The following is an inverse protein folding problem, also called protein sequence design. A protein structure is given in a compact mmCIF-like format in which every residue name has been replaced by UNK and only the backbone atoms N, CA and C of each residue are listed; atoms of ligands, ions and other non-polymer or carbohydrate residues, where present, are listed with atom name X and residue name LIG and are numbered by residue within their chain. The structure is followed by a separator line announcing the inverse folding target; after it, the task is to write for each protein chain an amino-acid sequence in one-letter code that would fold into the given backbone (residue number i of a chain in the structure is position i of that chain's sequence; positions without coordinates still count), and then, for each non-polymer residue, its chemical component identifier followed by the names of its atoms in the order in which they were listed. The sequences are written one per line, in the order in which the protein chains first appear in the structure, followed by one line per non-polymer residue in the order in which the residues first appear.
data_IF_760243980016
#
_entry.id   IF_760243980016
#
_cell.length_a   1.000
_cell.length_b   1.000
_cell.length_c   1.000
_cell.angle_alpha   90.00
_cell.angle_beta   90.00
_cell.angle_gamma   90.00
#
_symmetry.space_group_name_H-M   'P 1'
#
loop_
_entity.id
_entity.type
_entity.pdbx_description
1 polymer ?
#
# COMPACT_ATOMS: atom_id res chain seq x y z
N UNK A 1 -9.68 -23.85 -1.09
CA UNK A 1 -9.22 -22.11 -0.27
C UNK A 1 -9.91 -22.76 1.14
N UNK A 2 -9.25 -22.73 2.18
CA UNK A 2 -9.61 -22.66 3.94
C UNK A 2 -8.94 -21.32 4.69
N UNK A 3 -8.65 -21.43 5.91
CA UNK A 3 -8.76 -20.67 6.86
C UNK A 3 -6.68 -20.51 7.10
N UNK A 4 -6.48 -21.72 6.75
CA UNK A 4 -4.57 -21.88 6.09
C UNK A 4 -4.33 -21.16 4.88
N UNK A 5 -5.24 -21.09 4.02
CA UNK A 5 -4.68 -20.39 2.49
C UNK A 5 -3.80 -19.39 3.18
N UNK A 6 -2.80 -19.03 2.18
CA UNK A 6 -1.77 -17.87 2.49
C UNK A 6 -2.30 -17.16 0.92
N UNK A 7 -1.85 -15.49 1.21
CA UNK A 7 -2.18 -15.02 0.26
C UNK A 7 -1.13 -13.98 -0.08
N UNK A 8 -0.73 -13.58 -1.39
CA UNK A 8 0.47 -12.50 -1.24
C UNK A 8 -0.56 -11.56 -1.24
N UNK A 9 -0.46 -10.39 -0.02
CA UNK A 9 -0.82 -9.40 0.57
C UNK A 9 -1.06 -8.31 -0.49
N UNK A 10 -0.19 -8.02 -1.66
CA UNK A 10 0.63 -6.67 -2.49
C UNK A 10 0.09 -5.79 -1.39
N UNK A 11 -0.54 -4.60 -1.81
CA UNK A 11 -0.47 -3.32 -1.30
C UNK A 11 -1.45 -3.10 0.22
N UNK A 12 -1.77 -4.58 0.59
CA UNK A 12 -2.20 -4.57 2.04
C UNK A 12 -0.71 -4.61 2.85
N UNK A 13 0.54 -4.86 2.50
CA UNK A 13 1.91 -4.35 2.94
C UNK A 13 1.78 -3.33 3.59
N UNK A 14 1.07 -2.30 2.64
CA UNK A 14 1.18 -0.57 3.13
C UNK A 14 0.86 -0.32 4.64
N UNK A 15 -0.60 -1.26 4.89
CA UNK A 15 -1.05 -1.07 6.39
C UNK A 15 0.41 -1.20 7.16
N UNK A 16 0.52 -2.47 7.56
CA UNK A 16 1.81 -3.02 8.09
C UNK A 16 3.26 -2.16 8.18
N UNK A 17 3.33 -1.60 7.14
CA UNK A 17 4.47 -0.59 6.95
C UNK A 17 4.07 0.54 7.90
N UNK A 18 3.04 1.32 7.65
CA UNK A 18 2.65 2.54 8.18
C UNK A 18 2.67 2.42 9.72
N UNK A 19 1.85 0.78 9.82
CA UNK A 19 1.59 0.45 12.03
C UNK A 19 3.35 0.62 12.18
N UNK A 20 4.15 -0.07 11.77
CA UNK A 20 5.94 0.07 11.80
C UNK A 20 5.96 1.46 11.60
N UNK A 21 6.32 2.32 10.85
CA UNK A 21 6.77 3.72 10.83
C UNK A 21 5.99 4.27 11.79
N UNK A 22 4.62 4.58 12.17
CA UNK A 22 4.49 5.01 12.99
C UNK A 22 4.64 4.23 14.85
N UNK A 23 4.99 2.96 14.93
CA UNK A 23 5.89 2.59 15.96
C UNK A 23 6.89 3.13 15.94
N UNK A 24 7.99 3.69 15.24
CA UNK A 24 8.63 4.36 15.20
C UNK A 24 9.00 5.61 15.62
N UNK A 25 8.00 6.50 15.11
CA UNK A 25 7.35 8.06 15.40
C UNK A 25 7.30 7.91 16.60
N UNK A 26 6.53 6.86 17.53
CA UNK A 26 6.29 6.89 19.52
C UNK A 26 7.16 6.92 19.70
N UNK A 27 8.11 5.73 19.22
CA UNK A 27 9.88 5.91 19.60
C UNK A 27 10.57 7.04 19.74
N UNK A 28 10.22 8.70 18.96
CA UNK A 28 11.01 9.39 18.54
C UNK A 28 12.31 9.29 17.87
N UNK A 29 12.17 7.73 16.87
CA UNK A 29 13.12 7.32 16.11
C UNK A 29 13.05 8.34 14.19
N UNK A 30 11.86 8.47 14.18
CA UNK A 30 11.22 8.90 13.13
C UNK A 30 10.41 9.96 13.59
N UNK A 31 10.51 10.88 12.62
CA UNK A 31 9.16 12.23 12.64
C UNK A 31 8.34 12.37 11.64
N UNK A 32 7.06 12.55 11.58
CA UNK A 32 6.37 12.21 10.12
C UNK A 32 7.07 13.82 9.13
N UNK A 33 7.21 14.32 9.70
CA UNK A 33 7.28 16.14 8.88
C UNK A 33 8.84 16.45 8.67
N UNK A 34 9.80 15.51 9.13
CA UNK A 34 11.27 15.67 8.80
C UNK A 34 11.62 15.76 7.50
N UNK A 35 12.47 15.91 6.73
CA UNK A 35 13.26 15.70 5.31
C UNK A 35 14.00 14.27 6.01
N UNK A 36 13.53 13.45 4.89
CA UNK A 36 14.14 12.10 5.37
C UNK A 36 15.27 11.99 4.20
N UNK A 37 16.27 13.30 4.41
CA UNK A 37 17.52 13.28 3.56
C UNK A 37 18.64 12.74 4.25
N UNK A 38 18.36 13.01 5.84
CA UNK A 38 18.89 12.42 6.59
C UNK A 38 19.06 10.60 6.94
N UNK A 39 18.24 10.04 6.36
CA UNK A 39 18.03 8.47 6.47
C UNK A 39 18.34 7.74 5.27
N UNK A 40 17.93 8.58 4.21
CA UNK A 40 17.57 8.27 2.08
C UNK A 40 18.38 9.10 1.68
N UNK A 41 19.95 9.21 1.88
CA UNK A 41 20.77 9.59 1.15
C UNK A 41 20.32 9.73 -0.43
N UNK A 42 19.57 8.67 -0.49
CA UNK A 42 19.19 8.74 -2.13
C UNK A 42 17.98 10.30 -2.87
N UNK A 43 17.72 10.51 -1.71
CA UNK A 43 16.31 11.76 -1.50
C UNK A 43 17.13 12.40 -0.80
N UNK A 44 18.13 13.15 -0.36
CA UNK A 44 18.59 14.23 0.05
C UNK A 44 18.87 15.26 -0.79
N UNK A 45 18.65 14.94 -2.00
CA UNK A 45 18.80 16.24 -2.78
C UNK A 45 17.56 16.04 -3.98
N UNK A 46 16.48 15.51 -3.39
CA UNK A 46 15.42 15.00 -4.77
C UNK A 46 15.53 15.73 -6.16
N UNK A 47 15.38 15.18 -7.15
CA UNK A 47 15.37 15.83 -9.01
C UNK A 47 13.72 15.19 -9.37
N UNK A 48 13.07 16.36 -10.07
CA UNK A 48 11.82 16.13 -10.85
C UNK A 48 11.69 16.08 -12.16
N UNK A 49 11.61 15.09 -12.65
CA UNK A 49 11.53 14.41 -14.41
C UNK A 49 10.82 15.57 -14.87
N UNK A 50 10.91 17.08 -15.76
CA UNK A 50 10.26 17.67 -16.24
C UNK A 50 10.72 17.84 -17.78
N UNK A 51 11.27 16.65 -18.43
CA UNK A 51 10.93 16.58 -19.50
C UNK A 51 12.49 15.53 -20.27
N UNK A 52 12.30 15.69 -21.63
CA UNK A 52 13.41 15.65 -22.20
C UNK A 52 13.94 16.50 -23.02
N UNK A 53 15.80 16.33 -23.20
CA UNK A 53 16.17 16.96 -24.45
C UNK A 53 16.22 16.30 -26.14
N UNK A 54 16.42 17.25 -26.65
CA UNK A 54 16.64 16.49 -28.21
C UNK A 54 17.15 15.19 -28.40
N UNK A 55 17.88 15.41 -28.21
CA UNK A 55 18.84 14.02 -27.95
C UNK A 55 18.41 13.06 -26.71
N UNK A 56 17.09 13.34 -26.47
CA UNK A 56 16.68 12.02 -25.63
C UNK A 56 17.23 11.84 -23.75
N UNK A 57 18.04 12.81 -23.56
CA UNK A 57 18.48 12.76 -22.20
C UNK A 57 17.06 13.40 -21.44
N UNK A 58 16.98 12.83 -20.12
CA UNK A 58 15.97 13.15 -19.16
C UNK A 58 16.76 14.27 -18.53
N UNK A 59 15.13 15.55 -18.73
CA UNK A 59 15.63 16.88 -18.19
C UNK A 59 15.48 16.75 -16.43
N UNK A 60 15.98 16.66 -15.55
CA UNK A 60 16.22 16.43 -14.25
C UNK A 60 16.50 18.05 -13.66
N UNK A 61 15.65 18.51 -12.91
CA UNK A 61 15.27 19.48 -12.01
C UNK A 61 15.18 19.24 -10.67
N UNK A 62 16.34 20.13 -9.34
CA UNK A 62 15.89 20.22 -8.32
C UNK A 62 14.46 20.07 -7.93
N UNK A 63 13.96 19.49 -6.99
CA UNK A 63 12.98 19.89 -6.04
C UNK A 63 13.35 20.77 -5.00
N UNK A 64 12.12 21.48 -4.73
CA UNK A 64 12.59 22.83 -4.14
C UNK A 64 12.29 22.57 -2.14
N UNK A 65 11.54 21.37 -2.05
CA UNK A 65 10.82 20.98 -1.06
C UNK A 65 11.44 19.70 -0.60
N UNK A 66 11.85 19.20 0.53
CA UNK A 66 11.99 17.94 0.87
C UNK A 66 11.07 16.91 0.95
N UNK A 67 11.56 15.63 0.49
CA UNK A 67 10.06 14.69 0.90
C UNK A 67 10.38 14.26 2.14
N UNK A 68 9.59 14.09 2.93
CA UNK A 68 8.85 14.03 4.29
C UNK A 68 8.33 12.43 4.64
N UNK A 69 8.49 11.47 5.50
CA UNK A 69 7.89 10.57 5.99
C UNK A 69 6.33 10.84 5.78
N UNK A 70 5.75 11.71 6.23
CA UNK A 70 4.10 12.10 6.00
C UNK A 70 4.13 11.71 3.98
N UNK A 71 4.74 12.87 3.44
CA UNK A 71 5.09 12.66 2.36
C UNK A 71 4.74 10.75 1.36
N UNK A 72 5.96 10.27 1.84
CA UNK A 72 6.01 8.69 1.38
C UNK A 72 4.49 8.23 1.83
N UNK A 73 4.21 8.50 3.17
CA UNK A 73 2.85 7.46 3.40
C UNK A 73 1.54 8.12 3.09
N UNK A 74 1.59 9.19 2.37
CA UNK A 74 0.37 9.71 1.50
C UNK A 74 0.52 9.96 0.30
N UNK A 75 1.68 9.02 -0.38
CA UNK A 75 1.92 9.49 -1.77
C UNK A 75 1.94 10.30 -2.54
N UNK A 76 2.17 11.03 -1.91
CA UNK A 76 2.68 13.03 -2.12
C UNK A 76 3.91 13.45 -2.21
N UNK A 77 4.85 12.39 -2.22
CA UNK A 77 6.46 12.61 -2.09
C UNK A 77 6.38 12.91 -4.08
N UNK A 78 5.98 12.70 -4.91
CA UNK A 78 5.94 12.88 -6.09
C UNK A 78 6.87 11.50 -6.90
N UNK A 79 7.25 9.97 -6.03
CA UNK A 79 7.59 8.89 -6.21
C UNK A 79 6.61 8.14 -6.85
N UNK A 80 7.10 7.57 -8.11
CA UNK A 80 5.16 6.64 -8.48
C UNK A 80 6.36 5.24 -8.83
N UNK A 81 5.10 4.53 -8.84
CA UNK A 81 6.03 2.93 -9.55
C UNK A 81 5.71 3.05 -11.53
N UNK A 82 6.89 2.68 -12.05
CA UNK A 82 6.72 2.51 -13.40
C UNK A 82 5.78 1.87 -14.28
N UNK A 83 5.22 1.40 -13.76
CA UNK A 83 3.83 0.20 -14.14
C UNK A 83 2.48 1.64 -14.41
N UNK A 84 2.70 2.39 -13.23
CA UNK A 84 1.34 3.24 -13.49
C UNK A 84 1.45 4.74 -13.80
N UNK A 85 2.94 5.19 -14.09
CA UNK A 85 3.40 6.43 -15.11
C UNK A 85 3.83 6.24 -16.46
N UNK A 86 3.45 6.71 -17.50
CA UNK A 86 4.25 6.95 -18.69
C UNK A 86 5.23 7.35 -18.94
N UNK A 87 5.24 8.58 -17.95
CA UNK A 87 6.60 9.37 -18.14
C UNK A 87 7.80 8.66 -17.17
N UNK A 88 7.45 7.83 -15.89
CA UNK A 88 8.66 6.88 -15.53
C UNK A 88 9.17 5.78 -16.68
N UNK A 89 7.79 5.05 -16.80
CA UNK A 89 8.19 3.77 -18.05
C UNK A 89 9.12 4.76 -19.60
N UNK A 90 9.12 5.77 -20.05
CA UNK A 90 9.73 6.44 -20.62
C UNK A 90 11.44 6.80 -20.09
N UNK A 91 11.14 6.89 -18.72
CA UNK A 91 12.24 7.31 -18.30
C UNK A 91 13.35 6.03 -18.16
N UNK A 92 12.76 5.09 -17.74
CA UNK A 92 13.21 3.72 -17.57
C UNK A 92 13.89 3.08 -19.18
N UNK A 93 13.04 3.00 -20.17
CA UNK A 93 13.60 2.84 -21.34
C UNK A 93 14.35 3.71 -22.17
N UNK A 94 14.34 4.85 -21.76
CA UNK A 94 15.76 6.35 -21.98
C UNK A 94 17.06 5.42 -21.39
N UNK A 95 16.73 5.22 -19.85
CA UNK A 95 17.70 4.92 -19.20
C UNK A 95 18.37 3.35 -19.00
N UNK A 96 17.77 2.54 -19.87
CA UNK A 96 18.28 1.04 -20.07
C UNK A 96 17.77 0.70 -18.75
N UNK A 97 16.75 0.82 -17.87
CA UNK A 97 16.27 0.30 -16.96
C UNK A 97 14.83 -0.40 -16.84
N UNK A 98 14.64 -1.59 -16.58
CA UNK A 98 14.02 -2.90 -17.05
C UNK A 98 12.64 -2.02 -16.53
N UNK A 99 11.31 -2.76 -17.08
CA UNK A 99 10.51 -1.70 -16.64
C UNK A 99 9.64 -2.76 -15.69
N UNK A 100 8.51 -2.37 -14.56
CA UNK A 100 8.09 -3.57 -13.73
C UNK A 100 9.00 -4.61 -13.10
N UNK A 101 10.60 -4.26 -12.87
CA UNK A 101 11.50 -5.44 -12.00
C UNK A 101 11.14 -5.26 -10.61
N UNK A 102 10.64 -6.68 -10.35
CA UNK A 102 10.07 -6.34 -9.02
C UNK A 102 10.80 -7.79 -7.87
N UNK A 103 12.22 -7.75 -8.14
CA UNK A 103 13.53 -8.17 -7.79
C UNK A 103 14.82 -7.91 -7.41
N UNK A 104 15.66 -7.83 -6.92
CA UNK A 104 16.61 -7.90 -6.72
C UNK A 104 17.19 -6.57 -5.57
N UNK A 105 18.09 -5.70 -6.06
CA UNK A 105 18.37 -3.82 -5.46
C UNK A 105 17.33 -3.04 -5.76
N UNK A 106 17.48 -2.24 -4.41
CA UNK A 106 17.00 -0.70 -4.58
C UNK A 106 16.61 -0.10 -6.02
N UNK A 107 17.68 -0.45 -6.93
CA UNK A 107 17.62 0.16 -7.48
C UNK A 107 17.19 -0.60 -8.75
N UNK A 108 17.36 -1.91 -8.38
CA UNK A 108 17.09 -2.88 -9.89
C UNK A 108 14.95 -2.92 -9.52
N UNK A 109 14.59 -2.79 -8.42
CA UNK A 109 13.13 -2.76 -8.09
C UNK A 109 12.65 -1.46 -9.00
N UNK A 110 13.17 -0.46 -9.47
CA UNK A 110 12.61 0.42 -9.77
C UNK A 110 12.49 1.74 -8.96
N UNK A 111 12.73 1.15 -7.41
CA UNK A 111 12.24 2.33 -6.68
C UNK A 111 13.22 3.51 -6.61
N UNK A 112 13.98 3.58 -7.22
CA UNK A 112 15.24 5.10 -7.06
C UNK A 112 14.69 5.95 -8.31
N UNK A 113 13.14 6.30 -8.43
CA UNK A 113 12.86 6.99 -9.89
C UNK A 113 13.36 8.51 -9.68
N UNK A 114 13.17 9.45 -10.77
CA UNK A 114 13.24 10.56 -10.52
C UNK A 114 11.35 10.96 -9.88
N UNK A 115 11.22 12.05 -9.42
CA UNK A 115 10.26 12.27 -8.91
C UNK A 115 9.54 13.15 -9.93
N UNK A 116 8.29 12.70 -10.08
CA UNK A 116 6.84 13.27 -11.30
C UNK A 116 6.17 15.36 -10.97
N UNK A 117 6.47 15.26 -9.07
CA UNK A 117 6.19 16.49 -8.82
C UNK A 117 6.60 16.97 -7.62
N UNK A 118 6.52 18.16 -7.72
CA UNK A 118 7.24 18.81 -6.38
C UNK A 118 6.46 18.21 -5.02
N UNK A 119 7.16 17.57 -4.11
CA UNK A 119 7.00 16.89 -2.57
C UNK A 119 5.67 17.58 -2.69
N UNK A 120 4.50 17.22 -2.01
CA UNK A 120 3.32 17.73 -1.16
C UNK A 120 2.27 18.62 -2.02
N UNK A 121 2.52 18.53 -3.52
CA UNK A 121 2.25 19.54 -4.57
C UNK A 121 1.53 18.44 -6.00
N UNK A 122 1.14 17.51 -5.24
CA UNK A 122 0.49 16.23 -6.02
C UNK A 122 0.26 15.08 -5.52
N UNK A 123 -0.26 13.89 -6.24
CA UNK A 123 -0.91 12.91 -5.83
C UNK A 123 -0.38 11.47 -7.15
N UNK A 124 0.26 10.56 -6.65
CA UNK A 124 0.24 9.74 -7.42
C UNK A 124 1.19 8.42 -6.60
N UNK A 125 0.22 7.49 -6.95
CA UNK A 125 0.61 6.12 -6.09
C UNK A 125 1.62 5.31 -6.45
N UNK A 126 2.70 5.05 -5.80
CA UNK A 126 3.65 4.55 -5.77
C UNK A 126 5.21 4.15 -4.59
N UNK A 127 6.19 4.11 -4.87
CA UNK A 127 6.95 3.39 -4.13
C UNK A 127 7.31 4.06 -2.52
N UNK A 128 6.38 4.86 -2.47
CA UNK A 128 6.69 5.76 -0.90
C UNK A 128 6.58 4.90 0.52
N UNK A 129 5.61 3.86 0.71
CA UNK A 129 6.02 2.63 1.53
C UNK A 129 6.98 1.63 1.18
N UNK A 130 7.62 1.72 0.46
CA UNK A 130 8.57 0.57 -0.29
C UNK A 130 10.07 1.90 0.68
N UNK A 131 9.72 3.11 0.73
CA UNK A 131 10.99 4.12 0.96
C UNK A 131 10.90 4.32 2.63
N UNK A 132 9.53 3.80 2.98
CA UNK A 132 9.10 4.17 4.45
C UNK A 132 9.64 2.99 5.09
N UNK A 133 9.68 1.69 4.19
CA UNK A 133 10.12 0.48 5.10
C UNK A 133 11.85 0.21 5.03
N UNK A 134 12.36 0.98 4.34
CA UNK A 134 14.01 1.06 4.19
C UNK A 134 14.19 2.76 5.26
N UNK A 135 13.40 3.54 5.72
CA UNK A 135 13.52 3.87 6.93
C UNK A 135 13.52 3.45 8.38
N UNK A 136 12.55 2.48 8.09
CA UNK A 136 12.50 1.88 9.51
C UNK A 136 13.32 1.14 9.86
N UNK A 137 13.95 0.10 8.56
CA UNK A 137 14.92 -0.43 8.57
C UNK A 137 16.59 0.28 9.05
N UNK A 138 16.65 1.48 8.62
CA UNK A 138 17.64 2.05 9.02
C UNK A 138 18.00 2.76 10.27
N UNK A 139 16.92 2.72 11.19
CA UNK A 139 16.66 3.99 12.10
C UNK A 139 16.24 2.57 13.36
N UNK A 140 15.88 1.68 13.18
CA UNK A 140 15.18 0.64 14.33
C UNK A 140 16.38 -0.31 14.84
N UNK A 141 17.86 -0.48 13.91
CA UNK A 141 18.38 -1.30 14.49
C UNK A 141 18.60 -3.01 13.93
N UNK A 142 17.35 -3.00 13.70
CA UNK A 142 16.73 -4.25 12.76
C UNK A 142 17.61 -4.78 11.93
N UNK A 143 17.93 -6.29 11.39
CA UNK A 143 18.72 -6.80 10.27
C UNK A 143 17.93 -6.34 8.73
N UNK A 144 16.37 -6.83 9.10
CA UNK A 144 15.55 -6.12 7.62
C UNK A 144 14.01 -5.82 8.06
N UNK A 145 13.36 -5.58 7.53
CA UNK A 145 11.96 -4.71 7.84
C UNK A 145 11.06 -6.28 8.05
N UNK A 146 11.64 -7.22 7.59
CA UNK A 146 10.97 -8.74 8.03
C UNK A 146 11.47 -9.13 9.52
N UNK A 147 12.80 -8.93 9.98
CA UNK A 147 12.90 -8.47 11.23
C UNK A 147 12.13 -7.79 12.10
N UNK A 148 12.10 -6.46 11.70
CA UNK A 148 11.12 -5.31 12.66
C UNK A 148 9.51 -5.84 12.98
N UNK A 149 9.44 -6.22 11.63
CA UNK A 149 7.70 -6.90 11.82
C UNK A 149 7.81 -8.16 12.81
N UNK A 150 8.20 -8.96 12.07
CA UNK A 150 8.63 -10.39 13.24
C UNK A 150 8.26 -9.68 15.23
N UNK A 151 9.38 -8.99 15.47
CA UNK A 151 9.52 -8.75 16.91
C UNK A 151 8.70 -7.93 17.29
N UNK A 152 8.28 -6.56 16.28
CA UNK A 152 7.20 -5.76 16.81
C UNK A 152 5.83 -5.61 16.37
N UNK A 153 5.27 -6.45 15.54
CA UNK A 153 4.02 -6.91 14.99
C UNK A 153 3.65 -7.86 15.33
N UNK A 154 4.31 -8.93 14.57
CA UNK A 154 3.71 -10.43 14.87
C UNK A 154 3.78 -11.11 16.13
N UNK A 155 4.92 -11.16 16.65
CA UNK A 155 5.57 -11.76 17.85
C UNK A 155 3.98 -11.11 18.58
N UNK A 156 3.98 -9.73 19.17
CA UNK A 156 3.21 -9.14 19.93
C UNK A 156 1.62 -9.77 19.72
N UNK A 157 1.20 -9.59 18.84
CA UNK A 157 -0.25 -10.44 17.91
C UNK A 157 -0.56 -11.90 18.04
N UNK A 158 0.78 -12.42 17.92
CA UNK A 158 0.61 -13.50 18.05
C UNK A 158 0.11 -14.31 16.60
N UNK A 159 0.74 -13.37 15.52
CA UNK A 159 0.63 -14.10 14.19
C UNK A 159 1.68 -14.70 13.66
N UNK A 160 1.49 -16.10 12.92
CA UNK A 160 2.30 -16.97 12.85
C UNK A 160 2.71 -17.31 11.19
N UNK A 161 1.84 -16.94 10.41
CA UNK A 161 1.65 -16.91 9.09
C UNK A 161 1.66 -15.92 8.07
N UNK A 162 2.30 -14.90 8.61
CA UNK A 162 2.65 -13.78 7.69
C UNK A 162 4.09 -13.52 7.37
N UNK A 163 4.47 -13.02 6.57
CA UNK A 163 6.22 -12.90 6.09
C UNK A 163 6.26 -12.33 5.14
N UNK A 164 7.49 -12.03 4.57
CA UNK A 164 8.19 -11.53 3.46
C UNK A 164 8.79 -12.69 2.50
N UNK A 165 9.22 -13.70 3.36
CA UNK A 165 10.37 -14.68 3.10
C UNK A 165 8.93 -16.39 2.86
N UNK A 166 8.62 -15.95 1.96
CA UNK A 166 7.26 -17.32 1.99
C UNK A 166 8.36 -18.21 1.34
N UNK A 167 9.10 -18.29 0.63
CA UNK A 167 9.65 -19.54 0.00
C UNK A 167 10.42 -20.50 0.92
N UNK A 168 11.39 -20.18 1.75
CA UNK A 168 11.79 -20.36 3.05
C UNK A 168 10.73 -21.33 4.40
N UNK A 169 9.95 -20.73 3.97
CA UNK A 169 8.97 -21.53 4.69
C UNK A 169 7.76 -22.86 4.10
N UNK A 170 8.53 -23.71 4.34
CA UNK A 170 7.77 -25.02 3.93
C UNK A 170 6.25 -24.98 4.02
N UNK A 171 5.45 -24.62 4.79
CA UNK A 171 4.01 -24.42 5.60
C UNK A 171 3.47 -23.97 4.96
N UNK A 172 3.97 -22.76 4.53
CA UNK A 172 3.38 -21.22 4.42
C UNK A 172 3.05 -21.73 2.86
N UNK A 173 4.29 -21.92 2.27
CA UNK A 173 4.73 -22.18 0.65
C UNK A 173 3.57 -23.41 -0.25
N UNK A 174 3.69 -24.08 0.75
CA UNK A 174 2.61 -25.29 0.50
C UNK A 174 1.13 -24.87 0.76
N UNK A 175 0.61 -24.07 1.05
CA UNK A 175 -0.51 -23.44 1.64
C UNK A 175 -0.72 -21.88 0.61
N UNK A 176 0.06 -21.66 0.14
CA UNK A 176 0.17 -20.42 -1.06
C UNK A 176 -0.90 -20.75 -1.98
N UNK A 177 -1.82 -20.18 -2.20
CA UNK A 177 -2.62 -19.55 -3.57
C UNK A 177 -2.39 -18.79 -4.68
N UNK A 178 -2.50 -20.09 -5.91
CA UNK A 178 -1.68 -19.41 -6.96
C UNK A 178 -2.26 -17.82 -7.54
N UNK A 179 -1.89 -17.45 -7.90
CA UNK A 179 -2.84 -16.13 -9.12
C UNK A 179 -3.84 -16.78 -10.36
N UNK A 180 -4.75 -15.96 -10.23
CA UNK A 180 -5.81 -16.54 -11.64
C UNK A 180 -6.03 -15.46 -12.04
N UNK A 181 -5.74 -15.32 -13.25
CA UNK A 181 -6.49 -14.51 -14.57
C UNK A 181 -7.56 -14.72 -14.69
N UNK A 182 -8.66 -13.67 -15.02
CA UNK A 182 -9.96 -13.93 -15.52
C UNK A 182 -9.57 -12.94 -16.62
N UNK A 183 -10.29 -13.96 -17.78
CA UNK A 183 -10.58 -13.58 -19.47
C UNK A 183 -11.89 -12.71 -19.38
N UNK A 184 -12.15 -12.07 -20.68
CA UNK A 184 -12.56 -11.22 -20.86
C UNK A 184 -14.08 -12.02 -21.62
N UNK A 185 -14.23 -13.32 -21.29
CA UNK A 185 -15.19 -14.15 -21.57
C UNK A 185 -15.53 -14.63 -20.01
N UNK A 186 -14.92 -13.80 -19.39
CA UNK A 186 -15.45 -14.41 -17.79
C UNK A 186 -14.66 -15.43 -17.17
N UNK A 187 -13.82 -16.40 -17.89
CA UNK A 187 -13.40 -18.02 -17.93
C UNK A 187 -12.03 -17.78 -16.94
N UNK A 188 -11.64 -18.22 -16.02
CA UNK A 188 -10.29 -18.00 -15.01
C UNK A 188 -9.38 -18.88 -15.75
N UNK A 189 -8.25 -18.86 -15.99
CA UNK A 189 -7.15 -19.52 -15.74
C UNK A 189 -6.08 -19.17 -14.86
N UNK A 190 -5.40 -20.18 -15.06
CA UNK A 190 -3.84 -20.01 -14.05
C UNK A 190 -2.98 -18.84 -14.36
N UNK A 191 -2.69 -18.00 -13.76
CA UNK A 191 -2.15 -17.05 -13.69
C UNK A 191 -0.17 -17.51 -13.03
N UNK A 192 1.00 -16.48 -13.68
CA UNK A 192 1.87 -16.38 -12.76
C UNK A 192 2.28 -15.57 -11.84
N UNK A 193 2.96 -16.38 -10.87
CA UNK A 193 3.04 -15.49 -9.75
C UNK A 193 4.47 -16.14 -8.95
N UNK A 194 5.48 -15.58 -8.92
CA UNK A 194 6.28 -16.15 -8.82
C UNK A 194 6.87 -15.32 -7.13
N UNK A 195 7.29 -15.91 -5.97
CA UNK A 195 6.98 -14.97 -4.87
C UNK A 195 8.40 -13.83 -4.85
N UNK A 196 8.38 -13.31 -4.82
CA UNK A 196 9.18 -11.71 -4.78
C UNK A 196 10.84 -12.08 -3.47
N UNK A 197 10.57 -13.18 -2.93
CA UNK A 197 11.46 -13.38 -1.99
C UNK A 197 12.61 -14.54 -2.29
N UNK A 198 12.58 -14.83 -3.66
CA UNK A 198 13.70 -16.01 -4.21
C UNK A 198 14.66 -15.14 -4.27
N UNK A 199 14.50 -14.04 -4.57
CA UNK A 199 15.62 -12.76 -5.57
C UNK A 199 15.52 -11.54 -4.77
N UNK A 200 14.93 -11.00 -4.12
CA UNK A 200 14.78 -10.00 -3.44
C UNK A 200 15.82 -9.45 -2.37
N UNK A 201 17.00 -8.72 -2.80
CA UNK A 201 17.91 -8.03 -1.39
C UNK A 201 17.07 -7.15 -0.50
N UNK A 202 15.50 -7.05 -0.60
CA UNK A 202 15.29 -5.98 -0.14
C UNK A 202 13.35 -6.65 0.66
N UNK A 203 13.41 -6.25 2.12
CA UNK A 203 11.65 -6.34 1.98
C UNK A 203 11.28 -5.29 1.81
N UNK A 204 9.87 -5.48 0.30
CA UNK A 204 9.29 -4.47 -0.37
C UNK A 204 8.20 -4.00 0.76
N UNK A 205 8.45 -3.09 1.53
CA UNK A 205 6.91 -2.51 2.62
C UNK A 205 5.80 -2.26 1.70
N UNK A 206 5.49 -2.24 0.21
CA UNK A 206 4.71 -1.69 -0.53
C UNK A 206 3.72 -2.83 -0.93
N UNK A 207 4.25 -4.34 -1.15
CA UNK A 207 4.03 -4.92 -1.49
C UNK A 207 4.67 -6.47 -1.55
N UNK A 208 5.33 -6.97 -0.78
CA UNK A 208 6.06 -7.97 -0.76
C UNK A 208 5.35 -8.98 0.35
N UNK A 209 4.79 -8.86 1.16
CA UNK A 209 4.14 -9.44 2.32
C UNK A 209 3.25 -10.45 1.49
N UNK A 210 2.93 -11.88 1.96
CA UNK A 210 2.39 -12.95 2.27
C UNK A 210 2.25 -12.92 3.66
N UNK A 211 0.48 -13.52 3.92
CA UNK A 211 -0.01 -13.81 4.86
C UNK A 211 -1.70 -14.76 4.95
N UNK A 212 -2.47 -14.89 5.66
CA UNK A 212 -3.29 -15.50 5.84
C UNK A 212 -4.45 -14.63 6.08
N UNK A 213 -5.86 -14.73 5.80
CA UNK A 213 -7.07 -13.63 5.92
C UNK A 213 -6.91 -13.40 7.82
N UNK A 214 -6.67 -15.08 8.46
CA UNK A 214 -6.74 -14.63 10.07
C UNK A 214 -5.98 -13.63 10.88
N UNK A 215 -4.79 -13.89 10.03
CA UNK A 215 -3.42 -12.95 10.58
C UNK A 215 -3.82 -11.49 10.29
N UNK A 216 -4.12 -11.06 9.23
CA UNK A 216 -4.21 -9.78 8.46
C UNK A 216 -5.62 -9.17 8.81
N UNK A 217 -6.73 -9.75 9.21
CA UNK A 217 -7.60 -9.00 9.95
C UNK A 217 -7.83 -8.68 11.35
N UNK A 218 -6.69 -9.42 12.28
CA UNK A 218 -6.23 -9.48 13.44
C UNK A 218 -5.31 -7.99 13.58
N UNK A 219 -4.81 -7.94 12.71
CA UNK A 219 -4.03 -6.66 12.32
C UNK A 219 -4.63 -5.53 11.98
N UNK A 220 -5.90 -5.65 11.60
CA UNK A 220 -6.92 -4.73 10.86
C UNK A 220 -7.53 -4.25 11.67
N UNK A 221 -8.33 -5.14 13.04
CA UNK A 221 -8.93 -5.66 14.12
C UNK A 221 -7.75 -4.72 15.23
N UNK A 222 -6.72 -4.35 15.49
CA UNK A 222 -5.97 -3.62 16.09
C UNK A 222 -5.99 -2.09 16.39
N UNK A 223 -6.02 -2.02 14.99
CA UNK A 223 -6.43 -0.13 14.53
C UNK A 223 -7.92 -0.15 14.66
N UNK A 224 -8.56 -0.93 14.64
CA UNK A 224 -10.25 -0.27 14.85
C UNK A 224 -10.46 0.14 16.46
N UNK A 225 -9.69 -1.04 17.26
CA UNK A 225 -9.67 -1.02 18.73
C UNK A 225 -8.50 0.42 19.23
N UNK A 226 -8.10 1.17 18.57
CA UNK A 226 -7.49 2.19 18.81
C UNK A 226 -6.34 2.03 19.24
N UNK A 227 -5.63 0.92 18.31
CA UNK A 227 -4.34 0.38 18.24
C UNK A 227 -3.90 -0.57 19.22
N UNK A 228 -4.57 -1.02 20.01
CA UNK A 228 -4.03 -2.27 20.78
C UNK A 228 -2.66 -1.89 21.66
N UNK A 229 -2.47 -3.27 21.00
CA UNK A 229 -1.05 -3.28 22.14
C UNK A 229 -0.18 -3.00 20.83
N UNK A 230 -0.50 -2.51 19.79
CA UNK A 230 0.64 -2.18 18.87
C UNK A 230 1.10 -0.38 19.00
N UNK A 231 0.17 0.37 18.57
CA UNK A 231 0.22 1.67 18.65
C UNK A 231 -0.43 2.34 19.53
N UNK A 232 -0.43 3.60 20.33
CA UNK A 232 -1.24 4.53 21.14
C UNK A 232 -2.70 4.95 20.27
N UNK A 233 -3.67 5.18 21.12
CA UNK A 233 -4.93 6.00 20.07
C UNK A 233 -4.69 6.72 19.57
N UNK A 234 -4.03 8.01 20.36
CA UNK A 234 -3.43 9.06 19.71
C UNK A 234 -3.07 9.26 18.05
N UNK A 235 -1.98 8.23 18.05
CA UNK A 235 -1.08 7.49 17.03
C UNK A 235 -2.16 7.29 15.79
N UNK A 236 -3.04 6.16 16.14
CA UNK A 236 -4.62 5.68 15.23
C UNK A 236 -5.36 6.93 14.92
N UNK A 237 -5.07 8.09 15.75
CA UNK A 237 -5.93 9.56 15.68
C UNK A 237 -5.68 9.54 14.36
N UNK A 238 -4.34 10.12 14.28
CA UNK A 238 -3.47 10.89 13.31
C UNK A 238 -3.06 10.18 12.33
N UNK A 239 -3.04 8.61 12.33
CA UNK A 239 -3.31 7.91 10.83
C UNK A 239 -4.39 8.03 9.93
N UNK A 240 -5.57 8.29 10.67
CA UNK A 240 -6.91 8.12 10.12
C UNK A 240 -7.43 9.65 9.86
N UNK A 241 -6.70 10.94 10.33
CA UNK A 241 -6.91 12.31 10.48
C UNK A 241 -6.57 12.28 8.88
N UNK A 242 -7.46 13.54 8.55
CA UNK A 242 -7.50 13.79 6.96
C UNK A 242 -6.00 14.49 6.95
N UNK A 243 -5.51 13.60 5.74
CA UNK A 243 -3.86 14.48 5.25
C UNK A 243 -3.75 15.65 4.12
N UNK A 244 -5.15 16.28 3.47
CA UNK A 244 -4.42 16.92 2.61
C UNK A 244 -5.71 17.92 3.17
N UNK A 245 -5.31 19.36 3.32
CA UNK A 245 -6.19 20.24 3.09
C UNK A 245 -6.88 20.82 1.93
N UNK A 246 -6.07 20.37 0.81
CA UNK A 246 -6.46 20.71 -0.32
C UNK A 246 -6.25 19.28 -1.23
N UNK A 247 -7.88 18.40 -1.17
CA UNK A 247 -7.61 17.14 -1.94
C UNK A 247 -7.90 17.03 -3.39
N UNK A 248 -8.01 18.12 -4.07
CA UNK A 248 -7.69 18.28 -5.50
C UNK A 248 -6.55 17.02 -6.46
N UNK A 249 -5.91 17.16 -5.76
CA UNK A 249 -4.82 16.29 -6.66
C UNK A 249 -4.80 14.54 -6.23
N UNK A 250 -5.36 14.40 -4.92
CA UNK A 250 -6.07 12.80 -5.11
C UNK A 250 -7.25 12.61 -5.53
N UNK A 251 -8.31 13.33 -5.78
CA UNK A 251 -9.44 13.27 -6.83
C UNK A 251 -9.50 13.38 -8.16
N UNK A 252 -8.30 14.34 -8.57
CA UNK A 252 -7.38 14.13 -9.98
C UNK A 252 -7.05 12.58 -10.22
N UNK A 253 -6.08 12.46 -9.31
CA UNK A 253 -5.77 10.89 -9.59
C UNK A 253 -7.10 9.64 -9.43
N UNK A 254 -7.84 10.05 -8.44
CA UNK A 254 -8.45 8.85 -8.64
C UNK A 254 -9.61 8.72 -9.96
N UNK A 255 -10.09 10.12 -10.28
CA UNK A 255 -11.01 10.33 -11.48
C UNK A 255 -10.51 9.56 -13.11
N UNK A 256 -8.84 10.11 -13.07
CA UNK A 256 -8.15 10.05 -13.97
C UNK A 256 -7.52 8.26 -13.86
N UNK A 257 -8.51 7.48 -14.24
CA UNK A 257 -8.31 6.49 -14.49
C UNK A 257 -7.58 6.39 -15.91
N UNK A 258 -6.09 6.20 -15.96
CA UNK A 258 -4.97 5.87 -16.66
C UNK A 258 -5.03 4.18 -17.22
N UNK A 259 -5.37 4.23 -18.38
CA UNK A 259 -5.12 3.11 -19.17
C UNK A 259 -5.74 2.12 -18.91
N UNK A 260 -7.36 1.49 -18.20
CA UNK A 260 -6.90 0.35 -17.83
C UNK A 260 -7.22 -0.24 -16.69
N UNK A 261 -6.23 0.20 -15.86
CA UNK A 261 -5.78 0.04 -14.62
C UNK A 261 -6.45 1.48 -13.62
N UNK A 262 -7.69 1.67 -13.44
CA UNK A 262 -8.68 1.97 -12.70
C UNK A 262 -7.96 1.92 -11.50
N UNK A 263 -7.62 3.29 -10.66
CA UNK A 263 -7.18 3.53 -9.13
C UNK A 263 -8.67 3.18 -8.70
N UNK A 264 -9.37 1.93 -8.89
CA UNK A 264 -10.52 1.68 -7.96
C UNK A 264 -9.77 0.81 -6.80
N UNK A 265 -8.57 1.94 -5.98
CA UNK A 265 -7.98 1.09 -4.60
C UNK A 265 -9.17 0.97 -3.68
N UNK A 266 -10.38 0.93 -4.10
CA UNK A 266 -11.98 0.07 -3.43
C UNK A 266 -12.50 -0.17 -4.02
N UNK A 267 -13.29 -1.34 -4.41
CA UNK A 267 -14.76 -1.59 -4.64
C UNK A 267 -15.65 -0.48 -4.77
N UNK A 268 -15.95 0.39 -3.54
CA UNK A 268 -17.15 0.78 -3.12
C UNK A 268 -16.58 2.41 -3.74
N UNK A 269 -15.44 2.69 -4.19
CA UNK A 269 -15.88 4.11 -4.65
C UNK A 269 -15.67 4.21 -6.25
N UNK A 270 -16.61 4.05 -6.60
CA UNK A 270 -17.39 3.79 -7.85
C UNK A 270 -17.93 5.19 -8.03
N UNK A 271 -18.57 6.08 -7.61
CA UNK A 271 -18.86 7.66 -7.56
C UNK A 271 -18.16 8.52 -7.58
N UNK A 272 -17.69 9.40 -8.48
CA UNK A 272 -16.75 10.39 -8.30
C UNK A 272 -17.64 11.73 -8.14
N UNK A 273 -18.38 11.25 -7.40
CA UNK A 273 -19.07 12.47 -6.55
C UNK A 273 -18.49 12.11 -4.99
N UNK A 274 -18.19 11.20 -4.34
CA UNK A 274 -18.04 10.98 -3.30
C UNK A 274 -16.63 11.74 -2.68
N UNK A 275 -16.82 12.21 -1.65
CA UNK A 275 -15.65 12.38 -0.86
C UNK A 275 -14.70 11.57 0.12
N UNK A 276 -13.47 11.65 -0.51
CA UNK A 276 -12.62 10.89 0.00
C UNK A 276 -11.31 11.73 0.60
N UNK A 277 -10.44 11.11 1.38
CA UNK A 277 -9.59 11.55 2.05
C UNK A 277 -8.41 10.50 1.85
N UNK A 278 -7.30 10.98 1.97
CA UNK A 278 -6.04 10.02 2.64
C UNK A 278 -5.97 10.53 3.78
N UNK A 279 -5.31 9.17 4.60
CA UNK A 279 -5.11 9.04 5.79
C UNK A 279 -3.34 8.39 5.87
N UNK A 280 -2.66 8.10 6.82
CA UNK A 280 -1.49 7.91 6.57
C UNK A 280 -1.85 6.15 5.92
N UNK A 281 -1.12 5.85 5.07
CA UNK A 281 -1.49 5.22 4.23
C UNK A 281 -2.57 4.15 3.36
N UNK A 282 -3.71 4.50 3.76
CA UNK A 282 -5.11 4.18 3.42
C UNK A 282 -6.14 5.40 2.98
N UNK A 283 -6.86 5.28 2.09
CA UNK A 283 -8.40 6.23 1.81
C UNK A 283 -8.81 5.90 2.96
N UNK A 284 -9.60 6.87 3.35
CA UNK A 284 -10.69 7.71 4.04
C UNK A 284 -12.05 7.88 3.06
N UNK A 285 -13.35 7.39 3.82
CA UNK A 285 -14.92 7.72 3.04
C UNK A 285 -15.09 9.06 3.99
N UNK A 286 -15.34 9.98 3.44
CA UNK A 286 -15.54 11.06 3.80
C UNK A 286 -17.46 11.50 4.53
N UNK A 287 -17.98 10.26 3.57
CA UNK A 287 -19.29 10.27 3.81
C UNK A 287 -19.79 8.56 3.57
N UNK A 288 -20.73 8.49 4.13
CA UNK A 288 -21.38 7.31 4.49
C UNK A 288 -21.64 6.11 3.07
N UNK A 289 -20.96 5.37 2.97
CA UNK A 289 -21.25 4.24 2.07
C UNK A 289 -22.20 3.74 1.93
N UNK A 290 -23.06 3.37 0.73
CA UNK A 290 -24.25 2.72 0.45
C UNK A 290 -24.07 0.67 0.91
N UNK A 291 -22.93 0.65 1.20
CA UNK A 291 -23.40 -0.80 2.00
C UNK A 291 -23.46 -0.21 3.73
N UNK A 292 -23.49 0.72 4.61
CA UNK A 292 -23.98 1.49 5.27
C UNK A 292 -22.82 1.05 6.20
N UNK A 293 -21.74 1.18 5.66
CA UNK A 293 -20.68 1.70 6.27
C UNK A 293 -20.41 2.93 6.55
N UNK A 294 -20.57 4.01 8.05
CA UNK A 294 -20.07 4.86 8.02
C UNK A 294 -19.51 5.54 7.77
N UNK A 295 -18.99 7.49 7.57
CA UNK A 295 -18.42 8.35 7.30
C UNK A 295 -16.96 8.19 7.89
N UNK A 296 -15.51 8.37 7.84
CA UNK A 296 -14.67 7.79 8.51
C UNK A 296 -13.82 6.79 8.50
N UNK A 297 -14.24 5.87 8.08
CA UNK A 297 -13.82 4.15 8.05
C UNK A 297 -12.15 4.39 6.93
N UNK A 298 -11.39 3.96 6.97
CA UNK A 298 -10.39 3.53 6.29
C UNK A 298 -10.30 2.11 5.71
N UNK A 299 -9.97 2.10 4.69
CA UNK A 299 -9.84 1.10 3.38
C UNK A 299 -8.95 1.14 2.58
N UNK A 300 -8.50 -0.17 1.93
CA UNK A 300 -7.54 -0.20 0.46
C UNK A 300 -7.31 -1.49 0.19
N UNK A 301 -6.95 -1.76 -0.84
CA UNK A 301 -6.63 -2.95 -1.63
C UNK A 301 -4.86 -3.82 -2.31
N UNK A 302 -5.13 -4.43 -2.61
CA UNK A 302 -4.25 -4.86 -3.17
C UNK A 302 -4.40 -5.73 -4.70
N UNK A 303 -3.38 -5.96 -5.48
CA UNK A 303 -3.37 -5.98 -6.78
C UNK A 303 -4.07 -7.33 -7.18
N UNK A 304 -3.96 -8.23 -5.92
CA UNK A 304 -4.73 -10.01 -6.72
C UNK A 304 -6.26 -9.20 -5.89
N UNK A 305 -6.72 -8.36 -5.73
CA UNK A 305 -7.83 -8.09 -5.17
C UNK A 305 -7.93 -8.76 -3.78
N UNK A 306 -7.48 -8.13 -3.16
CA UNK A 306 -7.53 -8.60 -1.80
C UNK A 306 -7.61 -6.81 -1.34
N UNK A 307 -8.72 -7.21 -0.08
CA UNK A 307 -9.18 -5.86 0.16
C UNK A 307 -9.09 -5.79 1.92
N UNK A 308 -8.95 -4.47 2.23
CA UNK A 308 -9.51 -4.89 3.60
C UNK A 308 -10.38 -3.07 4.11
N UNK A 309 -11.12 -3.33 5.31
CA UNK A 309 -11.59 -1.83 6.03
C UNK A 309 -11.62 -1.92 7.08
N UNK A 310 -11.36 -0.83 7.86
CA UNK A 310 -11.49 -0.42 9.43
C UNK A 310 -12.42 0.99 9.51
N UNK A 311 -13.14 0.50 10.21
CA UNK A 311 -14.28 1.17 11.13
C UNK A 311 -14.49 1.29 12.63
N UNK A 312 -13.72 2.40 12.69
CA UNK A 312 -13.46 2.79 14.27
C UNK A 312 -14.81 3.02 14.89
N UNK A 313 -15.80 3.68 14.02
CA UNK A 313 -16.58 4.17 14.99
C UNK A 313 -17.79 3.29 15.42
N UNK A 314 -17.61 1.99 14.42
CA UNK A 314 -18.65 1.23 14.59
C UNK A 314 -17.84 -0.09 15.20
N UNK A 315 -16.96 -0.14 15.30
CA UNK A 315 -15.96 -1.18 15.84
C UNK A 315 -15.79 -2.23 14.90
N UNK A 316 -16.02 -2.25 13.66
CA UNK A 316 -16.28 -3.28 12.32
C UNK A 316 -14.75 -3.16 11.86
N UNK A 317 -14.21 -4.15 11.79
CA UNK A 317 -12.99 -4.62 10.86
C UNK A 317 -13.60 -5.52 9.75
N UNK A 318 -13.37 -5.88 8.31
CA UNK A 318 -13.05 -6.37 7.21
C UNK A 318 -11.76 -6.96 6.24
N UNK A 319 -12.09 -8.24 6.20
CA UNK A 319 -10.61 -8.63 5.16
C UNK A 319 -11.44 -9.43 4.08
N UNK A 320 -11.14 -9.20 2.49
CA UNK A 320 -11.57 -9.63 1.55
C UNK A 320 -10.22 -10.55 0.79
N UNK A 321 -10.25 -11.75 0.75
CA UNK A 321 -9.14 -12.52 0.43
C UNK A 321 -8.96 -13.04 -0.98
N UNK A 322 -8.31 -12.98 -2.09
CA UNK A 322 -8.64 -13.43 -3.25
C UNK A 322 -6.84 -13.41 -3.98
N UNK A 323 -7.15 -14.13 -4.90
CA UNK A 323 -5.75 -14.31 -6.01
C UNK A 323 -5.71 -14.02 -7.21
N UNK A 324 -7.28 -13.41 -7.81
CA UNK A 324 -7.80 -12.99 -8.81
C UNK A 324 -7.17 -11.52 -9.40
N UNK A 325 -6.49 -11.73 -10.76
CA UNK A 325 -6.38 -10.63 -11.83
C UNK A 325 -7.28 -10.79 -12.89
N UNK A 326 -7.46 -9.14 -13.17
CA UNK A 326 -6.98 -7.96 -12.90
C UNK A 326 -7.51 -7.59 -11.56
N UNK A 327 -6.78 -6.93 -11.06
CA UNK A 327 -7.28 -5.80 -10.01
C UNK A 327 -8.24 -4.85 -10.36
N UNK A 328 -9.34 -4.75 -10.05
CA UNK A 328 -10.89 -4.48 -9.95
C UNK A 328 -11.48 -5.45 -10.77
N UNK A 329 -11.28 -6.75 -10.73
CA UNK A 329 -12.00 -7.90 -11.21
C UNK A 329 -14.01 -7.78 -10.73
N UNK A 330 -14.60 -7.58 -11.51
CA UNK A 330 -16.14 -7.20 -11.18
C UNK A 330 -16.81 -8.25 -10.25
N UNK A 331 -16.55 -9.17 -9.96
CA UNK A 331 -16.94 -10.37 -9.37
C UNK A 331 -16.50 -10.47 -8.35
N UNK A 332 -15.08 -10.24 -7.90
CA UNK A 332 -14.67 -10.08 -6.39
C UNK A 332 -15.45 -8.49 -5.97
N UNK A 333 -15.65 -7.48 -6.75
CA UNK A 333 -15.72 -6.43 -6.18
C UNK A 333 -17.37 -6.59 -5.84
N UNK A 334 -18.20 -6.85 -6.81
CA UNK A 334 -19.28 -7.34 -5.69
C UNK A 334 -19.36 -8.39 -4.88
N UNK A 335 -18.93 -9.53 -4.81
CA UNK A 335 -18.75 -10.28 -3.45
C UNK A 335 -18.22 -9.38 -2.18
N UNK A 336 -16.99 -8.57 -2.11
CA UNK A 336 -16.47 -7.55 -1.27
C UNK A 336 -17.66 -6.33 -0.46
N UNK A 337 -18.64 -5.76 -1.90
CA UNK A 337 -19.58 -5.27 -1.59
C UNK A 337 -21.09 -6.07 -0.71
N UNK A 338 -21.22 -6.96 -0.92
CA UNK A 338 -22.14 -7.58 -0.28
C UNK A 338 -21.74 -8.20 0.75
N UNK A 339 -20.88 -8.13 0.89
CA UNK A 339 -20.08 -9.17 2.52
C UNK A 339 -19.93 -7.73 3.54
N UNK A 340 -19.59 -6.82 2.72
CA UNK A 340 -19.59 -5.20 3.57
C UNK A 340 -21.34 -4.94 3.87
N UNK A 341 -22.25 -5.03 2.84
CA UNK A 341 -23.80 -5.03 3.00
C UNK A 341 -24.09 -5.65 4.44
N UNK A 342 -24.03 -6.82 3.83
CA UNK A 342 -24.79 -8.22 5.20
C UNK A 342 -23.64 -7.95 6.30
N UNK A 343 -22.97 -7.80 6.59
CA UNK A 343 -21.83 -7.11 8.26
C UNK A 343 -22.22 -6.10 8.75
N UNK A 344 -22.69 -4.73 7.92
CA UNK A 344 -23.19 -3.32 8.49
C UNK A 344 -24.50 -3.81 8.79
N UNK A 345 -25.71 -4.15 7.95
CA UNK A 345 -27.03 -5.00 8.48
C UNK A 345 -27.19 -5.76 9.80
N UNK A 346 -26.32 -6.90 9.92
CA UNK A 346 -26.46 -7.62 11.02
C UNK A 346 -26.30 -6.56 11.95
N UNK A 347 -25.13 -5.80 11.80
CA UNK A 347 -25.17 -4.63 13.30
C UNK A 347 -26.23 -3.88 13.86
N UNK A 348 -27.11 -3.75 12.42
CA UNK A 348 -28.51 -2.76 12.87
C UNK A 348 -29.21 -3.59 13.62
N UNK A 349 -29.24 -4.92 13.68
CA UNK A 349 -30.01 -5.56 14.28
C UNK A 349 -29.98 -5.75 16.24
N UNK A 350 -28.91 -5.78 16.56
CA UNK A 350 -28.32 -5.64 17.50
C UNK A 350 -27.81 -4.60 18.38
#
# INVERSE_FOLDING_TARGET
MSTKSVFWLASCTKLVTAVAAMQCVERGLLKLDDPVGSILPEYAHPKILTGYTGDNKPILTPAKQSITLRHLLTHSSGLSYDVFGPELREWARRTGRTVNQQSGTLEQEGLTYPLLFEPGFGWTYGAGLDWAGQMIERVSGYSSLDEYFRENIWKPLGLKHTTFEVSSNKILLDNLVGVTLRKADGSLIPGVHVPRDIAAEINAGGAGLYGTASDFVRLVAEIVNDGGILLKPETVQEMFRPQFDDDRYLLDALHKSVAGIGLNISPNFTDPKMKIQHGLSFLINMEPMATGRPAGAGQYGGAANTFWWADRNTGVAGVVMTQIMPYGDPKVMEVYRRLEECIYQLGQQN
#
